data_IF_911847390080
#
_entry.id   IF_911847390080
#
_cell.length_a   1.000
_cell.length_b   1.000
_cell.length_c   1.000
_cell.angle_alpha   90.00
_cell.angle_beta   90.00
_cell.angle_gamma   90.00
#
_symmetry.space_group_name_H-M   'P 1'
#
loop_
_entity.id
_entity.type
_entity.pdbx_description
1 polymer ?
#
# COMPACT_ATOMS: atom_id res chain seq x y z
N UNK A 1 -1.78 -47.23 36.98
CA UNK A 1 -0.88 -46.04 37.89
C UNK A 1 -0.31 -45.36 36.46
N UNK A 2 -1.40 -44.05 36.80
CA UNK A 2 -1.16 -42.70 35.57
C UNK A 2 0.20 -42.07 35.89
N UNK A 3 0.68 -41.52 34.93
CA UNK A 3 1.86 -40.75 34.91
C UNK A 3 1.54 -39.31 35.32
N UNK A 4 2.97 -38.30 36.32
CA UNK A 4 2.38 -37.34 37.11
C UNK A 4 2.43 -36.27 36.08
N UNK A 5 1.71 -35.18 36.32
CA UNK A 5 1.72 -34.16 35.75
C UNK A 5 2.87 -33.18 36.18
N UNK A 6 3.70 -33.12 35.17
CA UNK A 6 4.87 -31.99 35.65
C UNK A 6 4.30 -30.48 35.03
N UNK A 7 4.12 -29.47 36.08
CA UNK A 7 3.61 -28.42 36.19
C UNK A 7 5.05 -27.36 35.93
N UNK A 8 5.62 -27.17 35.16
CA UNK A 8 6.75 -26.06 35.08
C UNK A 8 6.27 -24.63 35.43
N UNK A 9 6.34 -23.92 36.11
CA UNK A 9 6.82 -22.87 36.54
C UNK A 9 7.94 -21.99 37.11
N UNK A 10 7.34 -21.33 35.87
CA UNK A 10 8.62 -20.22 35.70
C UNK A 10 8.40 -18.91 35.55
N UNK A 11 8.38 -18.43 37.07
CA UNK A 11 8.54 -16.74 37.29
C UNK A 11 8.89 -16.13 36.70
N UNK A 12 8.65 -14.43 36.39
CA UNK A 12 9.64 -13.12 36.95
C UNK A 12 10.58 -12.77 35.57
N UNK A 13 10.55 -12.23 35.06
CA UNK A 13 11.03 -10.71 34.90
C UNK A 13 10.71 -9.92 34.47
N UNK A 14 10.22 -8.66 34.87
CA UNK A 14 9.20 -7.37 34.59
C UNK A 14 10.29 -6.53 34.29
N UNK A 15 10.60 -6.16 32.99
CA UNK A 15 12.07 -4.53 32.80
C UNK A 15 10.60 -3.46 33.10
N UNK A 16 10.86 -2.08 33.70
CA UNK A 16 10.45 -0.91 33.05
C UNK A 16 10.54 -0.28 31.72
N UNK A 17 9.82 0.43 31.70
CA UNK A 17 9.57 0.78 30.46
C UNK A 17 10.17 1.89 30.28
N UNK A 18 11.43 2.23 29.49
CA UNK A 18 12.37 2.60 28.75
C UNK A 18 11.81 3.19 27.42
N UNK A 19 11.14 4.59 27.51
CA UNK A 19 11.15 5.29 26.45
C UNK A 19 12.46 5.60 25.48
N UNK A 20 12.36 5.22 24.41
CA UNK A 20 13.26 4.99 23.36
C UNK A 20 12.60 5.60 22.22
N UNK A 21 12.24 6.93 21.79
CA UNK A 21 11.48 7.84 20.49
C UNK A 21 13.21 7.57 19.84
N UNK A 22 13.29 7.92 18.41
CA UNK A 22 12.62 7.84 17.24
C UNK A 22 12.78 6.90 16.21
N UNK A 23 13.34 5.97 16.08
CA UNK A 23 13.70 4.61 15.13
C UNK A 23 12.22 3.75 14.86
N UNK A 24 11.45 3.94 16.12
CA UNK A 24 10.38 2.82 15.48
C UNK A 24 8.86 2.98 15.22
N UNK A 25 8.23 4.19 14.96
CA UNK A 25 7.14 4.68 14.01
C UNK A 25 7.47 4.51 12.95
N UNK A 26 9.00 4.39 12.25
CA UNK A 26 9.03 3.96 10.93
C UNK A 26 8.78 2.86 10.34
N UNK A 27 9.52 2.01 11.26
CA UNK A 27 9.31 0.57 11.14
C UNK A 27 7.70 0.10 11.34
N UNK A 28 7.02 0.63 11.83
CA UNK A 28 5.67 0.19 11.94
C UNK A 28 4.71 1.00 10.73
N UNK A 29 5.17 2.03 10.13
CA UNK A 29 4.55 2.39 8.78
C UNK A 29 5.02 1.49 7.89
N UNK A 30 6.35 0.99 7.30
CA UNK A 30 6.64 0.67 6.40
C UNK A 30 6.02 -1.44 6.46
N UNK A 31 6.08 -1.65 7.89
CA UNK A 31 5.11 -2.74 8.15
C UNK A 31 3.85 -3.13 7.66
N UNK A 32 3.23 -1.86 7.88
CA UNK A 32 1.88 -1.91 7.82
C UNK A 32 1.57 -1.31 6.20
N UNK A 33 2.12 -0.96 5.26
CA UNK A 33 2.49 -0.30 3.97
C UNK A 33 2.64 -1.64 3.33
N UNK A 34 3.70 -2.43 3.81
CA UNK A 34 3.86 -3.91 3.16
C UNK A 34 2.57 -4.90 3.40
N UNK A 35 2.00 -4.78 4.32
CA UNK A 35 0.73 -5.44 4.71
C UNK A 35 -0.46 -5.18 3.60
N UNK A 36 -0.64 -3.74 3.48
CA UNK A 36 -1.65 -3.20 2.97
C UNK A 36 -1.60 -3.74 1.29
N UNK A 37 -0.53 -3.76 0.71
CA UNK A 37 0.39 -4.01 -0.34
C UNK A 37 0.30 -5.86 -0.64
N UNK A 38 0.03 -6.34 0.61
CA UNK A 38 -0.59 -8.09 0.19
C UNK A 38 -2.05 -8.14 0.60
N UNK A 39 -2.40 -7.38 1.23
CA UNK A 39 -3.79 -7.46 0.94
C UNK A 39 -4.86 -7.01 0.03
N UNK A 40 -3.89 -6.20 -1.00
CA UNK A 40 -4.65 -5.59 -1.94
C UNK A 40 -3.78 -6.57 -3.70
N UNK A 41 -3.04 -7.17 -3.27
CA UNK A 41 -2.22 -8.27 -4.11
C UNK A 41 -3.26 -9.34 -4.00
N UNK A 42 -3.74 -10.16 -2.85
CA UNK A 42 -4.72 -11.27 -2.61
C UNK A 42 -6.18 -10.42 -2.98
N UNK A 43 -6.31 -9.81 -2.90
CA UNK A 43 -7.59 -9.51 -3.59
C UNK A 43 -7.86 -8.87 -4.87
N UNK A 44 -6.59 -8.43 -6.25
CA UNK A 44 -6.59 -9.10 -6.98
C UNK A 44 -6.23 -10.58 -7.37
N UNK A 45 -6.17 -11.19 -7.04
CA UNK A 45 -6.03 -13.05 -7.21
C UNK A 45 -7.55 -13.29 -7.21
N UNK A 46 -7.93 -12.93 -6.13
CA UNK A 46 -9.67 -12.89 -5.85
C UNK A 46 -10.74 -13.06 -7.46
N UNK A 47 -10.58 -11.35 -7.11
CA UNK A 47 -10.64 -10.93 -8.49
C UNK A 47 -10.85 -11.57 -9.89
N UNK A 48 -9.41 -11.84 -10.27
CA UNK A 48 -8.99 -12.56 -11.56
C UNK A 48 -9.31 -13.77 -11.74
N UNK A 49 -9.54 -14.41 -10.09
CA UNK A 49 -10.29 -15.75 -10.20
C UNK A 49 -11.99 -15.87 -10.65
N UNK A 50 -12.58 -14.98 -10.31
CA UNK A 50 -14.07 -15.01 -10.79
C UNK A 50 -14.26 -14.23 -12.49
N UNK A 51 -13.07 -13.35 -12.44
CA UNK A 51 -13.11 -12.87 -13.87
C UNK A 51 -12.92 -14.15 -14.73
N UNK A 52 -12.12 -14.59 -14.31
CA UNK A 52 -11.54 -16.13 -15.30
C UNK A 52 -12.71 -16.94 -15.96
N UNK A 53 -13.99 -16.97 -15.00
CA UNK A 53 -15.30 -17.45 -15.34
C UNK A 53 -14.85 -19.31 -15.02
N UNK A 54 -13.24 -19.48 -14.77
CA UNK A 54 -13.22 -21.37 -14.41
C UNK A 54 -13.39 -21.69 -12.98
N UNK A 55 -14.28 -21.12 -12.00
CA UNK A 55 -14.61 -21.29 -11.14
C UNK A 55 -16.02 -21.85 -10.34
N UNK A 56 -16.66 -22.79 -9.51
CA UNK A 56 -17.56 -22.92 -9.54
C UNK A 56 -18.43 -21.87 -8.66
N UNK A 57 -20.08 -21.75 -8.63
CA UNK A 57 -20.63 -20.65 -7.81
C UNK A 57 -20.42 -20.81 -6.76
N UNK A 58 -20.29 -21.56 -6.01
CA UNK A 58 -19.93 -21.86 -4.53
C UNK A 58 -18.36 -21.50 -4.30
N UNK A 59 -17.84 -21.55 -4.62
CA UNK A 59 -16.32 -21.03 -4.77
C UNK A 59 -15.98 -19.59 -5.28
N UNK A 60 -17.14 -18.78 -6.68
CA UNK A 60 -17.28 -17.68 -6.32
C UNK A 60 -18.00 -16.68 -5.52
N UNK A 61 -18.98 -17.31 -4.97
CA UNK A 61 -19.52 -16.46 -3.75
C UNK A 61 -18.70 -16.52 -2.48
N UNK A 62 -17.79 -17.34 -2.46
CA UNK A 62 -16.82 -17.89 -1.34
C UNK A 62 -15.69 -16.51 -1.48
N UNK A 63 -15.00 -16.56 -2.73
CA UNK A 63 -14.41 -15.47 -2.87
C UNK A 63 -14.75 -14.37 -2.90
N UNK A 64 -15.74 -13.66 -3.44
CA UNK A 64 -16.62 -12.36 -3.08
C UNK A 64 -16.50 -11.83 -1.78
N UNK A 65 -17.10 -13.03 -0.42
CA UNK A 65 -17.08 -12.85 0.41
C UNK A 65 -15.35 -12.30 1.29
N UNK A 66 -14.82 -12.87 0.72
CA UNK A 66 -13.39 -12.64 1.08
C UNK A 66 -12.87 -11.77 0.52
N UNK A 67 -13.25 -10.83 -0.10
CA UNK A 67 -12.93 -9.21 -1.10
C UNK A 67 -13.60 -8.47 -0.30
N UNK A 68 -14.67 -8.72 0.43
CA UNK A 68 -15.69 -7.62 1.33
C UNK A 68 -14.95 -8.01 2.64
N UNK A 69 -14.48 -8.90 2.92
CA UNK A 69 -14.07 -9.25 4.08
C UNK A 69 -12.37 -8.33 4.07
N UNK A 70 -11.46 -8.66 3.25
CA UNK A 70 -10.34 -7.96 3.10
C UNK A 70 -10.39 -6.29 2.74
N UNK A 71 -11.84 -5.81 2.52
CA UNK A 71 -11.95 -4.17 1.96
C UNK A 71 -12.37 -3.79 3.55
N UNK A 72 -12.65 -4.53 4.53
CA UNK A 72 -13.11 -3.61 5.51
C UNK A 72 -11.92 -3.53 6.27
N UNK A 73 -11.80 -1.77 7.18
CA UNK A 73 -11.08 -1.42 7.69
C UNK A 73 -11.06 -2.27 9.42
N UNK A 74 -12.84 -2.32 9.56
CA UNK A 74 -12.61 -2.63 11.13
C UNK A 74 -12.69 -4.36 11.09
N UNK A 75 -11.59 -4.53 10.51
CA UNK A 75 -11.62 -6.34 10.54
C UNK A 75 -10.12 -6.32 11.06
N UNK A 76 -9.45 -7.21 12.43
CA UNK A 76 -8.35 -7.35 13.14
C UNK A 76 -7.56 -7.95 11.88
N UNK A 77 -6.32 -7.23 11.85
CA UNK A 77 -5.33 -7.75 10.95
C UNK A 77 -4.58 -9.01 11.29
N UNK A 78 -5.11 -9.64 12.12
CA UNK A 78 -4.85 -11.21 12.34
C UNK A 78 -5.59 -11.81 11.23
N UNK A 79 -7.42 -11.55 11.43
CA UNK A 79 -8.06 -12.46 10.60
C UNK A 79 -7.79 -11.91 9.45
N UNK A 80 -7.59 -10.65 8.81
CA UNK A 80 -6.95 -10.79 7.26
C UNK A 80 -6.40 -12.09 6.81
N UNK A 81 -4.64 -11.56 7.61
CA UNK A 81 -4.01 -12.66 7.45
C UNK A 81 -4.47 -13.92 7.31
N UNK A 82 -5.11 -14.56 8.68
CA UNK A 82 -6.12 -16.22 8.66
C UNK A 82 -6.69 -16.61 7.24
N UNK A 83 -7.55 -15.50 6.49
CA UNK A 83 -8.17 -15.35 5.59
C UNK A 83 -7.62 -15.52 4.34
N UNK A 84 -6.49 -14.48 4.01
CA UNK A 84 -5.53 -14.55 2.86
C UNK A 84 -4.91 -16.02 3.27
N UNK A 85 -4.17 -16.98 4.25
CA UNK A 85 -3.84 -18.02 4.28
C UNK A 85 -4.75 -18.98 4.16
N UNK A 86 -5.78 -19.32 4.39
CA UNK A 86 -6.83 -20.00 3.95
C UNK A 86 -7.28 -20.67 2.70
N UNK A 87 -7.17 -19.08 1.48
CA UNK A 87 -7.17 -19.42 0.27
C UNK A 87 -5.80 -19.59 -0.42
N UNK A 88 -4.61 -18.69 -0.02
CA UNK A 88 -3.46 -18.91 -0.67
C UNK A 88 -2.38 -19.56 -0.41
N UNK A 89 -2.89 -20.20 1.30
CA UNK A 89 -1.25 -20.02 2.03
C UNK A 89 -0.39 -19.65 1.86
N UNK A 90 0.27 -19.45 0.63
CA UNK A 90 1.80 -19.03 0.18
C UNK A 90 1.72 -17.83 -0.56
N UNK A 91 1.22 -16.67 0.19
CA UNK A 91 0.45 -15.81 -0.70
C UNK A 91 1.91 -15.03 -0.72
N UNK A 92 2.63 -14.71 -0.08
CA UNK A 92 4.04 -14.20 0.14
C UNK A 92 4.60 -14.46 -1.16
N UNK A 93 4.80 -16.01 -1.09
CA UNK A 93 5.91 -16.26 -2.28
C UNK A 93 5.71 -16.23 -3.70
N UNK A 94 3.77 -16.57 -3.84
CA UNK A 94 3.16 -15.90 -5.44
C UNK A 94 3.12 -14.75 -5.09
N UNK A 95 3.58 -13.58 -4.31
CA UNK A 95 3.82 -12.28 -4.77
C UNK A 95 5.12 -11.85 -5.59
N UNK A 96 6.03 -12.68 -4.88
CA UNK A 96 7.47 -12.10 -4.85
C UNK A 96 7.49 -13.15 -6.72
N UNK A 97 7.23 -14.35 -6.62
CA UNK A 97 7.32 -14.91 -8.20
C UNK A 97 6.79 -14.14 -9.40
N UNK A 98 5.51 -13.70 -9.03
CA UNK A 98 4.37 -12.18 -9.99
C UNK A 98 4.98 -11.22 -10.21
N UNK A 99 5.86 -10.34 -9.18
CA UNK A 99 7.17 -9.38 -9.37
C UNK A 99 8.14 -9.74 -10.33
N UNK A 100 8.60 -11.15 -9.65
CA UNK A 100 9.87 -11.90 -10.99
C UNK A 100 9.67 -12.11 -12.18
N UNK A 101 8.52 -11.85 -12.35
CA UNK A 101 7.94 -12.41 -13.92
C UNK A 101 7.48 -11.35 -14.42
N UNK A 102 7.17 -9.81 -13.87
CA UNK A 102 6.83 -8.11 -14.59
C UNK A 102 7.85 -8.15 -14.56
N UNK A 103 8.99 -8.37 -13.61
CA UNK A 103 10.05 -7.64 -14.09
C UNK A 103 11.36 -8.26 -15.16
N UNK A 104 10.81 -9.69 -15.47
CA UNK A 104 11.25 -10.17 -16.44
C UNK A 104 11.02 -9.51 -17.67
N UNK A 105 9.68 -9.54 -17.68
CA UNK A 105 9.01 -9.66 -19.03
C UNK A 105 9.19 -8.04 -19.09
N UNK A 106 9.07 -7.12 -18.29
CA UNK A 106 9.54 -5.49 -18.45
C UNK A 106 10.74 -5.18 -18.79
N UNK A 107 11.87 -5.88 -19.93
CA UNK A 107 13.19 -5.49 -20.12
C UNK A 107 12.21 -4.88 -21.70
N UNK A 108 11.89 -3.45 -21.03
CA UNK A 108 11.49 -2.35 -22.40
C UNK A 108 13.01 -2.14 -23.00
N UNK A 109 13.67 -2.85 -23.84
CA UNK A 109 14.61 -1.99 -24.34
C UNK A 109 14.37 -0.95 -24.36
N UNK A 110 14.96 0.29 -24.15
CA UNK A 110 14.92 1.41 -24.10
C UNK A 110 15.50 1.63 -25.02
N UNK A 111 15.05 1.66 -26.52
CA UNK A 111 15.83 2.14 -27.52
C UNK A 111 16.06 3.42 -27.73
N UNK A 112 17.11 3.96 -27.24
CA UNK A 112 17.61 4.72 -27.38
C UNK A 112 17.32 5.60 -28.80
N UNK A 113 16.36 6.78 -28.43
CA UNK A 113 15.94 7.16 -29.76
C UNK A 113 16.94 7.85 -30.78
N UNK A 114 16.90 7.85 -31.88
CA UNK A 114 18.01 8.33 -32.84
C UNK A 114 18.19 9.67 -33.03
N UNK A 115 19.12 9.75 -32.79
CA UNK A 115 20.06 10.89 -32.30
C UNK A 115 19.40 12.22 -33.36
N UNK A 116 18.23 12.76 -32.82
CA UNK A 116 18.20 13.57 -33.75
C UNK A 116 19.10 15.10 -33.74
N UNK A 117 19.33 15.27 -34.54
CA UNK A 117 20.33 16.58 -34.71
C UNK A 117 19.46 17.85 -33.87
N UNK A 118 18.89 18.13 -33.01
CA UNK A 118 18.10 19.34 -32.60
C UNK A 118 19.34 20.06 -32.07
N UNK A 119 18.76 21.35 -32.72
CA UNK A 119 19.60 22.58 -32.54
C UNK A 119 18.75 22.89 -30.74
N UNK A 120 19.48 22.70 -30.13
CA UNK A 120 18.49 23.77 -28.60
C UNK A 120 19.11 25.29 -28.68
N UNK A 121 17.82 25.68 -28.87
CA UNK A 121 18.34 27.04 -28.90
C UNK A 121 18.34 27.79 -27.96
N UNK A 122 19.16 28.00 -27.40
CA UNK A 122 19.37 28.93 -25.92
C UNK A 122 18.25 30.18 -25.98
N UNK A 123 17.24 30.33 -25.18
CA UNK A 123 16.54 31.53 -24.93
C UNK A 123 17.13 32.70 -24.15
N UNK A 124 17.24 33.64 -24.90
CA UNK A 124 18.43 34.92 -23.96
C UNK A 124 16.91 35.79 -23.44
N UNK A 125 16.73 35.91 -22.46
CA UNK A 125 16.09 36.23 -21.39
C UNK A 125 16.92 37.82 -21.62
N UNK A 126 16.11 39.42 -21.70
CA UNK A 126 16.62 40.02 -21.87
C UNK A 126 15.90 40.83 -20.86
N UNK A 127 16.53 41.63 -19.50
CA UNK A 127 16.38 41.97 -18.79
C UNK A 127 15.77 43.20 -18.13
N UNK A 128 14.30 42.92 -18.88
CA UNK A 128 13.18 44.36 -18.45
C UNK A 128 12.76 43.69 -17.05
N UNK A 129 13.17 44.37 -15.89
CA UNK A 129 12.78 43.83 -14.47
C UNK A 129 11.66 44.72 -14.70
N UNK A 130 10.52 43.79 -14.18
CA UNK A 130 9.28 43.36 -13.15
C UNK A 130 8.61 42.41 -12.61
N UNK A 131 8.99 42.40 -11.49
CA UNK A 131 7.80 41.03 -10.69
C UNK A 131 8.35 39.72 -10.08
N UNK A 132 9.12 39.42 -9.59
CA UNK A 132 8.70 38.20 -8.94
C UNK A 132 8.03 37.67 -9.11
N UNK A 133 8.34 36.10 -10.01
CA UNK A 133 8.03 35.12 -9.54
C UNK A 133 8.61 33.63 -10.52
N UNK A 134 10.07 33.87 -10.06
CA UNK A 134 10.60 32.97 -11.16
C UNK A 134 10.53 30.92 -10.83
N UNK A 135 9.80 30.79 -11.64
CA UNK A 135 9.65 29.48 -12.54
C UNK A 135 9.40 28.27 -11.47
N UNK A 136 8.21 28.03 -11.08
CA UNK A 136 7.48 26.35 -11.16
C UNK A 136 6.17 26.92 -12.17
N UNK A 137 6.34 25.30 -12.81
CA UNK A 137 4.80 25.55 -13.75
C UNK A 137 4.36 24.28 -13.43
N UNK A 138 4.17 24.16 -11.82
CA UNK A 138 3.22 23.00 -11.05
C UNK A 138 2.16 24.16 -10.91
N UNK A 139 0.83 24.27 -11.60
CA UNK A 139 0.20 24.93 -11.14
C UNK A 139 -0.83 23.87 -9.79
N UNK A 140 -0.33 23.84 -8.92
CA UNK A 140 -1.23 23.93 -7.46
C UNK A 140 -1.75 24.30 -7.47
N UNK A 141 -3.23 24.89 -7.18
CA UNK A 141 -4.08 25.65 -7.11
C UNK A 141 -4.10 25.11 -5.12
N UNK A 142 -3.46 25.63 -4.59
CA UNK A 142 -3.24 25.75 -2.70
C UNK A 142 -4.61 26.30 -2.08
N UNK A 143 -5.51 26.98 -3.03
CA UNK A 143 -6.28 28.30 -2.25
C UNK A 143 -7.84 27.37 -2.89
N UNK A 144 -7.42 26.00 -2.07
CA UNK A 144 -9.29 25.24 -1.70
C UNK A 144 -9.25 24.68 -0.64
N UNK A 145 -8.90 25.16 0.60
CA UNK A 145 -9.04 25.03 1.68
C UNK A 145 -9.44 25.87 3.16
N UNK A 146 -9.97 27.11 2.60
CA UNK A 146 -10.92 27.42 3.77
C UNK A 146 -11.58 28.57 2.92
N UNK A 147 -12.80 28.43 3.21
CA UNK A 147 -14.25 28.90 3.62
C UNK A 147 -15.43 27.86 3.37
N UNK A 148 -15.59 26.68 3.92
CA UNK A 148 -16.53 25.99 4.60
C UNK A 148 -17.36 25.68 5.80
N UNK A 149 -16.60 26.16 6.80
CA UNK A 149 -16.95 26.17 8.10
C UNK A 149 -18.01 26.99 9.15
N UNK A 150 -17.73 28.49 8.50
CA UNK A 150 -18.51 29.41 9.10
C UNK A 150 -19.69 29.77 8.76
N UNK A 151 -20.18 29.14 8.00
CA UNK A 151 -21.65 29.46 7.64
C UNK A 151 -23.28 28.31 8.49
N UNK A 152 -22.39 27.77 9.16
CA UNK A 152 -23.19 27.10 10.61
C UNK A 152 -23.82 27.95 11.72
N UNK A 153 -24.04 28.84 12.09
CA UNK A 153 -23.95 29.37 12.95
C UNK A 153 -25.16 30.50 12.89
N UNK A 154 -25.39 30.91 11.95
CA UNK A 154 -26.24 32.52 11.99
C UNK A 154 -27.72 32.16 11.32
N UNK A 155 -28.18 31.09 11.30
CA UNK A 155 -29.67 31.38 10.71
C UNK A 155 -30.43 30.42 11.85
N UNK A 156 -31.03 31.11 12.42
CA UNK A 156 -32.29 31.13 13.22
C UNK A 156 -32.92 28.81 13.71
#
# INVERSE_FOLDING_TARGET
MPPKRIVSSNSKLTKPPTLVKDNNEEIDIESELKFDNEVLWCISQFENLIKSGKINDAKKQESMKAIITLKKSTIPKIQKIQLMRQYFKDYKTKMQKDEETVTSSQKVHFESQPQLNGKFVKRKTENNSRSSNTAFLFNFDDDKLSNDMDEKLSLQ
#
